data_IF_089944695484
#
_entry.id   IF_089944695484
#
_cell.length_a   1.000
_cell.length_b   1.000
_cell.length_c   1.000
_cell.angle_alpha   90.00
_cell.angle_beta   90.00
_cell.angle_gamma   90.00
#
_symmetry.space_group_name_H-M   'P 1'
#
loop_
_entity.id
_entity.type
_entity.pdbx_description
1 polymer ?
#
# COMPACT_ATOMS: atom_id res chain seq x y z
N UNK A 1 5.48 -12.79 -2.19
CA UNK A 1 4.50 -12.42 -1.19
C UNK A 1 4.56 -13.34 -0.09
N UNK A 2 5.13 -13.47 1.18
CA UNK A 2 4.93 -14.69 2.00
C UNK A 2 3.53 -15.01 2.10
N UNK A 3 3.37 -14.01 2.58
CA UNK A 3 1.45 -14.44 3.05
C UNK A 3 0.74 -14.60 2.23
N UNK A 4 0.83 -14.92 1.47
CA UNK A 4 0.13 -15.50 0.20
C UNK A 4 0.73 -16.85 -0.12
N UNK A 5 1.57 -16.95 -0.09
CA UNK A 5 2.40 -18.81 0.37
C UNK A 5 1.50 -19.39 1.32
N UNK A 6 1.89 -18.68 2.62
CA UNK A 6 1.11 -19.02 3.35
C UNK A 6 -0.21 -19.24 3.42
N UNK A 7 -1.30 -18.91 2.71
CA UNK A 7 -2.37 -18.64 2.77
C UNK A 7 -2.81 -19.75 1.68
N UNK A 8 -1.61 -19.88 0.79
CA UNK A 8 -1.76 -20.68 0.06
C UNK A 8 -1.98 -22.50 0.40
N UNK A 9 -0.68 -22.81 1.05
CA UNK A 9 -0.85 -23.95 2.35
C UNK A 9 -1.71 -24.25 3.61
N UNK A 10 -2.17 -23.21 3.96
CA UNK A 10 -3.32 -23.40 4.88
C UNK A 10 -4.56 -23.81 3.96
N UNK A 11 -4.67 -23.50 2.82
CA UNK A 11 -6.20 -23.91 1.89
C UNK A 11 -5.75 -24.87 1.67
N UNK A 12 -4.50 -25.49 1.27
CA UNK A 12 -4.43 -26.62 0.70
C UNK A 12 -4.73 -28.11 1.72
N UNK A 13 -3.79 -28.07 2.78
CA UNK A 13 -3.77 -28.13 4.04
C UNK A 13 -5.69 -28.80 4.68
N UNK A 14 -5.98 -27.50 4.79
CA UNK A 14 -7.49 -27.40 5.59
C UNK A 14 -8.53 -28.29 3.95
N UNK A 15 -8.37 -28.04 2.73
CA UNK A 15 -8.71 -29.18 1.85
C UNK A 15 -8.30 -30.22 2.02
N UNK A 16 -7.24 -30.60 1.91
CA UNK A 16 -6.82 -32.41 2.29
C UNK A 16 -6.90 -32.72 3.73
N UNK A 17 -7.45 -31.80 4.76
CA UNK A 17 -7.76 -32.96 6.39
C UNK A 17 -9.33 -32.80 6.69
N UNK A 18 -10.46 -32.63 5.44
CA UNK A 18 -11.63 -32.85 5.73
C UNK A 18 -12.32 -32.48 6.97
N UNK A 19 -12.15 -31.29 7.48
CA UNK A 19 -12.40 -30.59 8.19
C UNK A 19 -13.89 -29.30 8.38
N UNK A 20 -15.24 -30.45 8.81
CA UNK A 20 -16.09 -30.05 8.69
C UNK A 20 -16.49 -29.56 9.64
N UNK A 21 -18.30 -28.91 9.63
CA UNK A 21 -18.57 -28.47 10.52
C UNK A 21 -18.55 -26.94 10.98
N UNK A 22 -18.89 -26.24 12.09
CA UNK A 22 -19.20 -25.06 12.51
C UNK A 22 -17.10 -24.88 12.90
N UNK A 23 -16.46 -25.74 13.09
CA UNK A 23 -14.98 -25.59 13.23
C UNK A 23 -14.37 -25.46 11.80
N UNK A 24 -14.88 -25.99 10.60
CA UNK A 24 -14.04 -25.57 9.54
C UNK A 24 -14.81 -24.05 8.95
N UNK A 25 -16.07 -24.14 8.99
CA UNK A 25 -16.26 -22.84 8.56
C UNK A 25 -15.46 -21.41 9.52
N UNK A 26 -14.93 -21.53 10.68
CA UNK A 26 -13.91 -20.76 11.50
C UNK A 26 -12.46 -20.68 10.33
N UNK A 27 -12.45 -21.85 10.33
CA UNK A 27 -11.16 -22.49 9.65
C UNK A 27 -11.05 -21.62 7.97
N UNK A 28 -11.58 -21.64 7.84
CA UNK A 28 -11.77 -21.45 6.37
C UNK A 28 -11.83 -19.79 6.39
N UNK A 29 -13.01 -19.53 7.11
CA UNK A 29 -13.22 -17.93 7.13
C UNK A 29 -12.20 -17.58 7.75
N UNK A 30 -11.28 -17.72 8.77
CA UNK A 30 -9.45 -17.36 8.93
C UNK A 30 -8.62 -17.22 7.75
N UNK A 31 -8.33 -18.65 7.08
CA UNK A 31 -7.77 -18.35 5.86
C UNK A 31 -7.90 -17.64 4.45
N UNK A 32 -9.35 -17.15 4.44
CA UNK A 32 -9.63 -16.49 3.64
C UNK A 32 -9.12 -15.04 3.90
N UNK A 33 -9.52 -14.81 5.01
CA UNK A 33 -9.13 -13.46 6.04
C UNK A 33 -7.84 -13.09 5.90
N UNK A 34 -6.91 -14.41 5.93
CA UNK A 34 -5.52 -14.20 5.91
C UNK A 34 -4.72 -13.72 4.34
N UNK A 35 -5.35 -14.63 3.55
CA UNK A 35 -5.21 -14.33 2.47
C UNK A 35 -5.63 -13.17 1.78
N UNK A 36 -7.00 -12.22 2.04
CA UNK A 36 -7.40 -11.03 1.28
C UNK A 36 -6.01 -10.21 2.45
N UNK A 37 -6.44 -10.19 3.84
CA UNK A 37 -5.12 -9.15 4.62
C UNK A 37 -3.41 -9.37 3.71
N UNK A 38 -3.09 -10.36 3.42
CA UNK A 38 -2.00 -10.49 3.04
C UNK A 38 -2.14 -9.87 1.20
N UNK A 39 -3.32 -9.89 0.89
CA UNK A 39 -2.99 -8.89 -0.74
C UNK A 39 -3.19 -7.90 -0.54
N UNK A 40 -4.21 -6.81 0.39
CA UNK A 40 -3.92 -5.39 0.72
C UNK A 40 -2.91 -5.16 1.36
N UNK A 41 -2.00 -5.80 1.98
CA UNK A 41 -0.39 -5.52 2.87
C UNK A 41 0.53 -5.32 1.61
N UNK A 42 0.19 -6.31 0.31
CA UNK A 42 0.93 -6.54 -0.46
C UNK A 42 0.64 -5.07 -1.32
N UNK A 43 -0.51 -4.89 -1.33
CA UNK A 43 -0.69 -3.84 -2.34
C UNK A 43 -0.02 -2.28 -1.67
N UNK A 44 -0.53 -1.94 -0.41
CA UNK A 44 -0.52 -0.82 0.53
C UNK A 44 1.30 -0.55 0.42
N UNK A 45 2.21 -2.07 0.45
CA UNK A 45 3.50 -1.50 0.66
C UNK A 45 4.05 -1.50 -0.65
N UNK A 46 3.63 -2.10 -1.65
CA UNK A 46 4.02 -1.71 -2.65
C UNK A 46 4.22 -0.05 -3.34
N UNK A 47 2.52 0.55 -2.75
CA UNK A 47 1.98 1.93 -3.37
C UNK A 47 3.06 2.93 -1.85
N UNK A 48 3.47 2.41 -0.73
CA UNK A 48 3.71 3.13 -0.03
C UNK A 48 5.61 3.29 -0.42
N UNK A 49 6.23 2.09 -0.98
CA UNK A 49 7.31 2.26 -1.27
C UNK A 49 7.71 2.58 -3.10
N UNK A 50 6.60 2.42 -4.06
CA UNK A 50 6.89 3.35 -5.37
C UNK A 50 6.77 4.60 -5.34
N UNK A 51 5.44 5.03 -4.98
CA UNK A 51 5.23 6.44 -4.79
C UNK A 51 6.28 7.46 -4.21
N UNK A 52 6.94 7.23 -2.99
CA UNK A 52 8.24 8.30 -2.93
C UNK A 52 9.29 8.61 -3.92
N UNK A 53 9.08 6.87 -4.77
CA UNK A 53 10.61 6.97 -5.68
C UNK A 53 10.11 7.62 -6.99
N UNK A 54 8.86 7.28 -7.27
CA UNK A 54 8.18 7.49 -8.75
C UNK A 54 7.33 8.80 -9.08
N UNK A 55 6.87 9.14 -7.83
CA UNK A 55 6.74 10.58 -7.74
C UNK A 55 6.90 11.53 -6.57
N UNK A 56 7.90 11.82 -6.35
CA UNK A 56 8.30 12.73 -5.17
C UNK A 56 7.24 13.82 -4.87
N UNK A 57 7.02 14.53 -5.93
CA UNK A 57 6.34 15.30 -6.05
C UNK A 57 4.75 15.38 -5.11
N UNK A 58 4.22 14.70 -5.38
CA UNK A 58 2.91 13.93 -4.94
C UNK A 58 3.10 14.37 -3.15
N UNK A 59 4.35 13.73 -2.52
CA UNK A 59 4.48 13.41 -1.50
C UNK A 59 4.28 14.72 -0.87
N UNK A 60 5.12 15.96 -1.78
CA UNK A 60 5.52 17.13 -1.51
C UNK A 60 4.00 18.18 -1.24
N UNK A 61 3.42 18.23 -2.24
CA UNK A 61 1.70 18.48 -2.16
C UNK A 61 1.06 18.56 -1.37
N UNK A 62 1.18 17.75 -0.12
CA UNK A 62 0.49 17.95 0.97
C UNK A 62 1.28 18.81 2.30
N UNK A 63 2.41 18.89 2.23
CA UNK A 63 2.95 19.93 2.95
C UNK A 63 3.37 21.74 2.84
N UNK A 64 2.60 21.95 3.48
CA UNK A 64 2.29 23.34 3.10
C UNK A 64 3.54 24.41 3.34
N UNK A 65 4.40 24.18 4.61
CA UNK A 65 5.56 24.66 4.49
C UNK A 65 6.79 24.36 3.29
N UNK A 66 6.85 22.99 2.85
CA UNK A 66 7.54 22.75 1.86
C UNK A 66 7.60 23.80 0.73
N UNK A 67 5.74 23.96 0.27
CA UNK A 67 5.41 24.70 -0.78
C UNK A 67 5.94 26.26 -0.76
N UNK A 68 5.93 26.87 0.44
CA UNK A 68 6.10 28.21 0.96
C UNK A 68 7.51 28.44 0.83
N UNK A 69 8.53 27.50 1.03
CA UNK A 69 9.69 27.28 0.59
C UNK A 69 10.07 26.88 -0.05
N UNK A 70 9.57 26.46 -1.07
CA UNK A 70 10.00 26.38 -2.39
C UNK A 70 9.43 27.27 -3.51
N UNK A 71 8.76 28.38 -3.47
CA UNK A 71 8.04 29.51 -3.54
C UNK A 71 9.33 31.09 -3.25
N UNK A 72 9.16 30.68 -2.05
CA UNK A 72 10.95 31.68 -1.72
C UNK A 72 12.39 31.57 -2.65
N UNK A 73 12.83 30.32 -2.29
CA UNK A 73 13.83 29.93 -2.95
C UNK A 73 13.93 29.74 -4.54
N UNK A 74 12.94 29.95 -5.33
CA UNK A 74 12.47 29.70 -6.66
C UNK A 74 12.44 28.59 -7.08
N UNK A 75 12.65 27.16 -6.34
CA UNK A 75 12.49 25.89 -6.88
C UNK A 75 11.13 25.89 -7.43
N UNK A 76 9.70 26.90 -6.58
CA UNK A 76 9.12 26.69 -7.42
C UNK A 76 8.36 26.63 -9.09
N UNK A 77 9.79 27.39 -9.68
CA UNK A 77 9.63 27.77 -11.19
C UNK A 77 10.49 26.55 -11.93
N UNK A 78 11.00 25.50 -11.07
CA UNK A 78 11.19 24.46 -11.77
C UNK A 78 10.31 23.03 -11.74
N UNK A 79 9.88 23.08 -13.07
CA UNK A 79 8.43 22.39 -13.35
C UNK A 79 8.58 20.69 -12.45
N UNK A 80 10.18 20.07 -12.47
CA UNK A 80 10.10 18.73 -11.90
C UNK A 80 10.46 18.55 -10.30
N UNK A 81 9.50 19.95 -9.59
CA UNK A 81 9.79 20.07 -8.20
C UNK A 81 8.35 19.79 -7.93
N UNK A 82 7.32 20.62 -8.41
CA UNK A 82 6.10 19.69 -8.98
C UNK A 82 4.83 20.69 -8.00
N UNK A 83 5.71 22.35 -7.74
CA UNK A 83 5.01 23.45 -6.79
C UNK A 83 4.49 23.67 -7.39
N UNK A 84 3.21 24.75 -7.57
CA UNK A 84 2.58 25.51 -8.15
C UNK A 84 3.11 26.62 -7.89
N UNK A 85 4.25 27.45 -9.06
CA UNK A 85 4.17 28.99 -9.20
C UNK A 85 3.36 29.79 -8.10
N UNK A 86 3.73 30.64 -7.93
CA UNK A 86 2.76 31.86 -7.36
C UNK A 86 2.31 32.39 -8.65
N UNK A 87 0.86 32.60 -8.95
CA UNK A 87 0.48 33.11 -9.51
C UNK A 87 -0.54 34.14 -9.39
N UNK A 88 0.11 35.89 -8.78
CA UNK A 88 -0.31 36.41 -8.35
C UNK A 88 -0.95 37.54 -9.58
#
# INVERSE_FOLDING_TARGET
NAGLLLSLMSVLALGASGVDGAIGLWLWGAAALLATLSMLIGRALFYALVVPTTMPGAFFWRNQRFQEHARETGLAEMEQVGVLPDTH
#
